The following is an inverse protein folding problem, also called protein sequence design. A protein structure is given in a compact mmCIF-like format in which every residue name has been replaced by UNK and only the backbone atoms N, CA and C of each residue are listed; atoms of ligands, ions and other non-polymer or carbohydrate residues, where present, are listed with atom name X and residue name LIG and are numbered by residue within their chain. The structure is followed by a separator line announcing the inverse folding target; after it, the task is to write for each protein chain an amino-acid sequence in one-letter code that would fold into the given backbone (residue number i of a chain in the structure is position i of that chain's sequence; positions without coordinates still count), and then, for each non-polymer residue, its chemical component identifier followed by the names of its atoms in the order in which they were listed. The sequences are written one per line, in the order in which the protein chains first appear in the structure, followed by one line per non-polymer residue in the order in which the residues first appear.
data_IF_254908469874
#
_entry.id   IF_254908469874
#
_cell.length_a   1.000
_cell.length_b   1.000
_cell.length_c   1.000
_cell.angle_alpha   90.00
_cell.angle_beta   90.00
_cell.angle_gamma   90.00
#
_symmetry.space_group_name_H-M   'P 1'
#
loop_
_entity.id
_entity.type
_entity.pdbx_description
1 polymer ?
#
# COMPACT_ATOMS: atom_id res chain seq x y z
N UNK A 1 16.30 19.85 -13.80
CA UNK A 1 15.36 19.90 -12.45
C UNK A 1 16.58 20.83 -12.10
N UNK A 2 15.76 21.33 -11.11
CA UNK A 2 16.68 22.78 -10.22
C UNK A 2 17.36 22.13 -8.94
N UNK A 3 18.79 22.50 -8.77
CA UNK A 3 19.33 22.41 -7.63
C UNK A 3 18.24 22.70 -6.20
N UNK A 4 17.15 23.20 -6.05
CA UNK A 4 16.26 23.49 -5.10
C UNK A 4 15.43 22.08 -4.73
N UNK A 5 14.93 21.44 -5.99
CA UNK A 5 14.37 20.55 -5.53
C UNK A 5 14.56 19.23 -5.27
N UNK A 6 15.98 18.51 -5.56
CA UNK A 6 16.74 17.96 -5.34
C UNK A 6 17.49 17.81 -4.25
N UNK A 7 18.42 18.83 -3.42
CA UNK A 7 18.91 19.07 -2.63
C UNK A 7 18.40 19.16 -1.45
N UNK A 8 17.49 20.08 -1.28
CA UNK A 8 16.47 20.77 -0.03
C UNK A 8 15.66 20.10 -0.18
N UNK A 9 14.22 20.32 -1.18
CA UNK A 9 13.27 20.01 -0.79
C UNK A 9 12.89 18.19 -0.65
N UNK A 10 13.65 17.30 -1.94
CA UNK A 10 13.63 16.05 -2.15
C UNK A 10 14.43 15.55 -0.85
N UNK A 11 15.43 15.86 0.01
CA UNK A 11 15.85 15.43 1.15
C UNK A 11 15.32 15.63 2.27
N UNK A 12 14.61 17.04 2.70
CA UNK A 12 13.70 16.99 3.23
C UNK A 12 12.63 16.62 3.44
N UNK A 13 11.85 15.96 2.29
CA UNK A 13 10.67 14.79 2.13
C UNK A 13 11.09 13.26 2.52
N UNK A 14 12.45 13.11 2.44
CA UNK A 14 12.96 11.87 2.39
C UNK A 14 13.21 12.00 4.38
N UNK A 15 13.83 12.51 4.64
CA UNK A 15 13.93 12.93 6.64
C UNK A 15 12.93 12.70 7.33
N UNK A 16 11.46 13.38 6.63
CA UNK A 16 10.19 12.98 6.87
C UNK A 16 9.57 12.28 6.70
N UNK A 17 9.67 11.56 5.27
CA UNK A 17 9.29 10.00 5.39
C UNK A 17 9.89 8.92 6.19
N UNK A 18 11.50 9.11 6.32
CA UNK A 18 12.32 8.08 7.18
C UNK A 18 11.41 8.38 8.73
N UNK A 19 11.02 9.59 8.84
CA UNK A 19 10.77 9.35 10.30
C UNK A 19 9.24 8.74 10.72
N UNK A 20 8.80 9.20 9.79
CA UNK A 20 7.60 8.03 9.38
C UNK A 20 7.35 6.54 9.42
N UNK A 21 8.46 6.27 8.73
CA UNK A 21 8.61 4.83 8.72
C UNK A 21 9.12 4.30 9.95
N UNK A 22 9.94 5.01 10.81
CA UNK A 22 10.39 4.71 11.65
C UNK A 22 9.07 4.93 13.13
N UNK A 23 8.21 5.85 12.91
CA UNK A 23 6.93 5.51 13.80
C UNK A 23 6.03 4.23 13.63
N UNK A 24 5.83 4.50 12.09
CA UNK A 24 4.92 3.42 11.81
C UNK A 24 5.76 1.55 12.41
N UNK A 25 6.74 1.53 12.26
CA UNK A 25 7.84 0.45 13.08
C UNK A 25 7.56 0.23 14.55
N UNK A 26 7.36 1.57 15.60
CA UNK A 26 7.51 1.61 16.83
C UNK A 26 6.11 1.11 16.89
N UNK A 27 5.28 1.47 15.95
CA UNK A 27 3.68 1.12 16.50
C UNK A 27 3.74 -0.53 16.16
N UNK A 28 3.93 -1.11 15.00
CA UNK A 28 4.16 -2.59 15.13
C UNK A 28 4.65 -2.92 15.89
N UNK A 29 6.35 -2.56 16.50
CA UNK A 29 6.50 -3.01 17.90
C UNK A 29 5.76 -3.14 19.14
N UNK A 30 4.79 -2.68 19.52
CA UNK A 30 3.78 -1.91 20.47
C UNK A 30 2.41 -3.09 20.49
N UNK A 31 2.23 -2.95 19.14
CA UNK A 31 1.08 -3.63 18.66
C UNK A 31 1.09 -4.15 17.25
N UNK A 32 1.46 -5.48 17.46
CA UNK A 32 2.04 -6.32 16.18
C UNK A 32 0.27 -6.96 15.68
N UNK A 33 -0.49 -6.92 16.50
CA UNK A 33 -1.58 -7.07 15.80
C UNK A 33 -2.58 -5.90 15.18
N UNK A 34 -1.93 -4.93 15.26
CA UNK A 34 -2.88 -3.81 14.40
C UNK A 34 -2.07 -3.69 12.88
N UNK A 35 -3.15 -3.78 12.40
CA UNK A 35 -3.38 -3.85 10.80
C UNK A 35 -2.60 -2.70 9.95
N UNK A 36 -3.21 -1.16 10.55
CA UNK A 36 -2.82 0.00 10.11
C UNK A 36 -2.02 0.20 9.99
N UNK A 37 -1.04 0.00 10.85
CA UNK A 37 0.72 0.62 10.57
C UNK A 37 1.50 -0.16 9.42
N UNK A 38 0.93 -1.78 9.43
CA UNK A 38 2.08 -2.40 8.21
C UNK A 38 1.27 -1.87 6.88
N UNK A 39 0.32 -1.51 6.71
CA UNK A 39 -0.36 -0.85 5.43
C UNK A 39 0.11 0.50 5.14
N UNK A 40 0.21 1.31 6.36
CA UNK A 40 0.69 2.94 6.04
C UNK A 40 2.46 2.54 5.60
N UNK A 41 3.04 1.91 6.56
CA UNK A 41 4.65 1.33 6.06
C UNK A 41 4.35 0.54 4.31
N UNK A 42 3.79 0.39 3.88
CA UNK A 42 3.69 -0.46 2.60
C UNK A 42 3.62 0.68 1.97
N UNK A 43 2.71 1.71 1.93
CA UNK A 43 2.96 2.99 1.39
C UNK A 43 3.57 3.83 1.33
N UNK A 44 4.77 3.76 2.25
CA UNK A 44 5.97 4.42 2.11
C UNK A 44 6.82 4.12 1.34
N UNK A 45 7.18 2.42 1.31
CA UNK A 45 7.75 1.28 0.36
C UNK A 45 7.46 1.82 -1.23
N UNK A 46 5.76 1.46 -1.47
CA UNK A 46 5.62 1.95 -2.93
C UNK A 46 6.15 2.93 -3.38
N UNK A 47 6.21 3.98 -2.61
CA UNK A 47 6.67 5.25 -2.96
C UNK A 47 8.25 5.27 -3.05
N UNK A 48 8.98 4.64 -2.28
CA UNK A 48 10.68 4.32 -2.61
C UNK A 48 10.64 3.10 -3.96
N UNK A 49 9.83 2.74 -4.65
CA UNK A 49 9.53 1.89 -5.92
C UNK A 49 10.17 -0.09 -5.15
N UNK A 50 10.25 -0.16 -3.39
CA UNK A 50 10.03 -1.49 -2.90
C UNK A 50 9.02 -1.85 -3.11
N UNK A 51 8.88 -3.07 -4.24
CA UNK A 51 7.64 -3.19 -4.00
C UNK A 51 7.47 -4.27 -4.11
N UNK A 52 8.05 -5.31 -3.45
CA UNK A 52 8.46 -6.93 -2.84
C UNK A 52 8.00 -6.42 -1.15
N UNK A 53 8.77 -5.53 -0.54
CA UNK A 53 8.58 -4.85 0.52
C UNK A 53 7.12 -4.26 1.16
N UNK A 54 6.19 -3.84 0.41
CA UNK A 54 4.95 -2.99 0.46
C UNK A 54 4.20 -4.92 0.17
N UNK A 55 4.14 -5.35 -1.28
CA UNK A 55 3.59 -6.36 -1.03
C UNK A 55 3.34 -7.18 0.44
N UNK A 56 4.73 -7.53 0.77
CA UNK A 56 4.90 -8.47 2.13
C UNK A 56 4.09 -7.48 3.17
N UNK A 57 4.15 -6.50 3.27
CA UNK A 57 3.67 -5.55 4.54
C UNK A 57 2.03 -5.67 4.17
N UNK A 58 1.70 -5.22 3.41
CA UNK A 58 -0.03 -5.47 2.53
C UNK A 58 -0.43 -6.57 3.05
N UNK A 59 0.05 -7.95 2.57
CA UNK A 59 -0.56 -9.03 2.53
C UNK A 59 -0.51 -9.01 4.32
N UNK A 60 0.10 -8.81 5.15
CA UNK A 60 -0.10 -9.10 6.32
C UNK A 60 -0.84 -8.17 7.52
N UNK A 61 -0.83 -7.08 6.86
CA UNK A 61 -1.84 -5.85 6.83
C UNK A 61 -3.36 -6.90 6.73
N UNK A 62 -4.07 -7.10 5.41
CA UNK A 62 -4.88 -7.90 5.27
C UNK A 62 -4.94 -9.81 6.24
N UNK A 63 -4.22 -9.80 6.54
CA UNK A 63 -3.94 -11.17 6.93
C UNK A 63 -4.37 -11.06 8.52
N UNK A 64 -4.10 -10.06 9.23
CA UNK A 64 -4.67 -9.04 10.60
C UNK A 64 -5.71 -8.24 10.71
N UNK A 65 -6.15 -8.08 9.77
CA UNK A 65 -7.45 -6.95 9.57
C UNK A 65 -8.34 -7.12 7.88
N UNK A 66 -8.66 -8.71 7.59
CA UNK A 66 -9.46 -9.12 6.28
C UNK A 66 -10.63 -8.49 6.18
N UNK A 67 -10.78 -7.00 6.50
CA UNK A 67 -11.62 -5.95 6.21
C UNK A 67 -11.00 -4.64 5.99
N UNK A 68 -10.09 -4.58 5.84
CA UNK A 68 -8.93 -3.59 5.81
C UNK A 68 -8.95 -3.50 4.30
N UNK A 69 -10.16 -2.61 4.03
CA UNK A 69 -9.90 -1.95 2.09
C UNK A 69 -9.25 -1.35 2.11
N UNK A 70 -8.26 -0.50 2.30
CA UNK A 70 -7.27 0.49 1.63
C UNK A 70 -6.11 -0.07 1.18
N UNK A 71 -5.98 -1.69 2.26
CA UNK A 71 -4.84 -2.34 1.74
C UNK A 71 -5.34 -3.81 0.98
N UNK A 72 -6.16 -3.63 1.11
CA UNK A 72 -6.96 -5.13 -0.72
C UNK A 72 -7.26 -3.79 -1.31
N UNK A 73 -7.32 -2.72 -1.45
CA UNK A 73 -7.30 -1.85 -2.94
C UNK A 73 -5.93 -1.71 -3.31
N UNK A 74 -4.95 -1.53 -2.57
CA UNK A 74 -3.40 -1.33 -3.04
C UNK A 74 -3.18 -2.60 -3.24
N UNK A 75 -3.19 -4.24 -2.75
CA UNK A 75 -2.73 -5.01 -3.45
C UNK A 75 -3.65 -5.30 -4.52
N UNK A 76 -5.06 -4.65 -4.98
CA UNK A 76 -5.18 -5.21 -6.38
C UNK A 76 -4.68 -4.48 -7.32
N UNK A 77 -4.14 -3.20 -6.99
CA UNK A 77 -3.31 -2.23 -8.10
C UNK A 77 -2.18 -2.75 -8.22
N UNK A 78 -1.78 -3.15 -7.19
CA UNK A 78 0.09 -4.10 -7.45
C UNK A 78 -0.24 -5.14 -8.12
N UNK A 79 -1.14 -5.84 -7.78
CA UNK A 79 -1.27 -6.85 -8.81
C UNK A 79 -1.79 -6.91 -10.33
N UNK A 80 -2.59 -6.08 -10.11
CA UNK A 80 -3.03 -5.73 -11.66
C UNK A 80 -1.87 -5.14 -12.63
N UNK A 81 -0.98 -4.28 -11.92
CA UNK A 81 0.64 -3.89 -12.68
C UNK A 81 1.44 -5.15 -12.86
N UNK A 82 1.30 -6.40 -11.85
CA UNK A 82 2.00 -7.74 -12.23
C UNK A 82 1.21 -8.50 -13.12
N UNK A 83 0.38 -8.09 -13.91
CA UNK A 83 -0.50 -8.68 -14.95
C UNK A 83 -1.56 -10.31 -14.06
N UNK A 84 -1.04 -10.15 -12.64
CA UNK A 84 -2.14 -11.09 -11.62
C UNK A 84 -3.53 -11.15 -11.66
N UNK A 85 -4.04 -10.97 -12.50
CA UNK A 85 -5.60 -10.02 -12.58
C UNK A 85 -6.01 -11.11 -11.79
N UNK A 86 -5.56 -12.68 -11.83
CA UNK A 86 -6.44 -13.52 -10.55
C UNK A 86 -6.71 -12.76 -9.08
N UNK A 87 -5.32 -12.75 -8.68
CA UNK A 87 -5.32 -11.46 -7.04
C UNK A 87 -5.83 -10.21 -7.31
N UNK A 88 -5.41 -9.41 -8.63
CA UNK A 88 -5.97 -8.02 -8.56
C UNK A 88 -7.74 -8.56 -8.26
N UNK A 89 -8.34 -8.93 -8.70
CA UNK A 89 -9.88 -9.17 -8.67
C UNK A 89 -10.00 -10.07 -7.19
N UNK A 90 -9.66 -10.50 -6.77
CA UNK A 90 -9.68 -10.98 -5.43
C UNK A 90 -9.93 -9.97 -4.40
N UNK A 91 -8.61 -9.40 -4.31
CA UNK A 91 -8.50 -8.23 -3.64
C UNK A 91 -9.20 -6.65 -3.62
N UNK A 92 -9.89 -6.80 -5.37
CA UNK A 92 -10.51 -5.24 -5.32
C UNK A 92 -12.22 -6.13 -5.15
N UNK A 93 -12.87 -6.98 -5.05
CA UNK A 93 -14.29 -7.42 -4.57
C UNK A 93 -13.45 -7.72 -2.67
N UNK A 94 -12.63 -7.79 -2.23
CA UNK A 94 -12.77 -7.68 -1.01
C UNK A 94 -12.60 -6.32 -0.54
N UNK A 95 -11.81 -5.39 -1.18
CA UNK A 95 -12.20 -3.97 -0.49
C UNK A 95 -13.26 -3.39 -1.32
N UNK A 96 -13.87 -3.96 -2.21
CA UNK A 96 -15.59 -3.58 -2.67
C UNK A 96 -16.89 -3.92 -1.17
N UNK A 97 -16.34 -5.03 -0.93
CA UNK A 97 -17.18 -5.61 0.39
C UNK A 97 -16.98 -4.47 1.76
N UNK A 98 -15.96 -4.41 1.66
CA UNK A 98 -15.22 -3.41 2.59
C UNK A 98 -15.55 -2.21 2.75
N UNK A 99 -16.14 -1.72 1.35
CA UNK A 99 -16.91 -0.30 1.49
C UNK A 99 -16.09 0.28 0.33
N UNK A 100 -15.10 0.23 -0.19
CA UNK A 100 -13.70 0.62 -1.15
C UNK A 100 -14.36 0.10 -2.66
N UNK A 101 -15.31 0.89 -3.21
CA UNK A 101 -15.65 0.26 -4.74
C UNK A 101 -14.03 0.46 -5.94
N UNK A 102 -13.28 1.39 -5.12
CA UNK A 102 -12.29 2.01 -6.41
C UNK A 102 -11.54 1.16 -7.22
N UNK A 103 -11.00 0.13 -6.61
CA UNK A 103 -9.95 -1.18 -7.17
C UNK A 103 -10.76 -1.58 -8.10
N UNK A 104 -11.93 -2.18 -7.78
CA UNK A 104 -12.83 -2.90 -8.89
C UNK A 104 -13.43 -2.14 -9.76
N UNK A 105 -14.14 -0.88 -9.81
CA UNK A 105 -14.44 -0.15 -10.79
C UNK A 105 -13.11 0.03 -11.85
N UNK A 106 -11.52 0.29 -10.94
CA UNK A 106 -10.34 0.92 -12.27
C UNK A 106 -10.01 -0.37 -12.65
N UNK A 107 -10.21 -1.55 -12.37
CA UNK A 107 -10.43 -3.24 -13.38
C UNK A 107 -11.45 -3.42 -13.98
N UNK A 108 -12.70 -2.73 -13.80
CA UNK A 108 -13.38 -2.65 -14.87
C UNK A 108 -13.74 -2.08 -15.99
N UNK A 109 -13.33 -0.53 -15.32
CA UNK A 109 -12.51 0.51 -16.35
C UNK A 109 -11.49 0.16 -17.72
N UNK A 110 -10.69 -0.96 -17.02
CA UNK A 110 -9.29 -0.98 -18.06
C UNK A 110 -9.88 -2.45 -18.69
N UNK A 111 -10.69 -2.72 -18.42
CA UNK A 111 -11.46 -4.06 -19.26
C UNK A 111 -10.77 -5.38 -19.12
N UNK A 112 -10.01 -5.30 -17.94
CA UNK A 112 -9.35 -6.44 -17.03
C UNK A 112 -10.44 -7.18 -16.36
N UNK A 113 -10.32 -9.12 -16.87
CA UNK A 113 -11.37 -9.93 -16.89
C UNK A 113 -11.04 -11.07 -15.50
#
# INVERSE_FOLDING_TARGET
MSFWRKEVIQVALDDETRRHMQEQRAWIAREPTNARPYYHLAQFYRMEGRQEEALGLLLEAVRLDERLAEAHASLAEMYAVQEDYGAAWRHALAAEQAGDPRAAELLRRHGIK
#
